data_IF_368480151705
#
_entry.id   IF_368480151705
#
_cell.length_a   1.000
_cell.length_b   1.000
_cell.length_c   1.000
_cell.angle_alpha   90.00
_cell.angle_beta   90.00
_cell.angle_gamma   90.00
#
_symmetry.space_group_name_H-M   'P 1'
#
loop_
_entity.id
_entity.type
_entity.pdbx_description
1 polymer ?
#
# COMPACT_ATOMS: atom_id res chain seq x y z
N UNK A 1 6.93 -17.03 9.99
CA UNK A 1 7.69 -16.37 9.36
C UNK A 1 7.31 -16.31 8.26
N UNK A 2 7.98 -15.71 6.76
CA UNK A 2 6.89 -15.63 5.75
C UNK A 2 7.74 -17.13 4.86
N UNK A 3 8.96 -17.23 4.91
CA UNK A 3 9.80 -18.28 4.63
C UNK A 3 8.84 -19.98 4.98
N UNK A 4 7.95 -19.47 6.16
CA UNK A 4 6.84 -20.95 6.36
C UNK A 4 5.41 -20.79 5.94
N UNK A 5 5.56 -19.59 5.32
CA UNK A 5 4.08 -19.77 4.36
C UNK A 5 3.41 -21.20 3.60
N UNK A 6 3.96 -21.37 3.28
CA UNK A 6 3.88 -23.06 2.47
C UNK A 6 4.07 -24.41 3.44
N UNK A 7 4.64 -23.93 4.68
CA UNK A 7 4.47 -25.19 5.40
C UNK A 7 4.13 -24.74 6.92
N UNK A 8 2.91 -24.53 6.83
CA UNK A 8 2.36 -24.77 7.87
C UNK A 8 1.79 -25.08 9.24
N UNK A 9 2.37 -26.43 8.72
CA UNK A 9 2.34 -27.79 10.17
C UNK A 9 3.65 -26.78 11.05
N UNK A 10 4.84 -26.90 10.03
CA UNK A 10 6.05 -26.95 10.54
C UNK A 10 6.24 -25.35 11.21
N UNK A 11 5.24 -24.57 10.68
CA UNK A 11 5.10 -22.76 11.85
C UNK A 11 4.64 -23.46 13.03
N UNK A 12 3.23 -24.14 13.25
CA UNK A 12 2.58 -24.52 14.27
C UNK A 12 3.54 -25.64 14.99
N UNK A 13 4.13 -26.24 14.89
CA UNK A 13 5.04 -27.02 15.70
C UNK A 13 6.47 -26.22 16.18
N UNK A 14 6.96 -25.29 15.57
CA UNK A 14 7.91 -24.29 16.17
C UNK A 14 7.37 -23.19 17.06
N UNK A 15 6.04 -23.42 17.28
CA UNK A 15 5.72 -22.50 18.44
C UNK A 15 5.89 -23.23 19.75
N UNK A 16 5.55 -24.48 19.68
CA UNK A 16 5.52 -25.56 20.71
C UNK A 16 7.04 -25.92 21.64
N UNK A 17 8.45 -25.90 20.36
CA UNK A 17 9.11 -26.80 20.04
C UNK A 17 10.15 -26.15 20.72
N UNK A 18 11.14 -26.73 21.87
CA UNK A 18 12.17 -25.90 22.47
C UNK A 18 13.40 -25.42 21.22
N UNK A 19 14.07 -24.32 21.58
CA UNK A 19 15.60 -23.82 20.92
C UNK A 19 16.31 -24.70 20.31
N UNK A 20 16.74 -24.54 19.29
CA UNK A 20 17.48 -25.80 18.98
C UNK A 20 17.25 -27.23 18.18
N UNK A 21 15.94 -27.38 18.42
CA UNK A 21 15.37 -28.68 17.76
C UNK A 21 14.60 -28.64 16.51
N UNK A 22 15.35 -29.72 16.03
CA UNK A 22 14.72 -30.00 14.45
C UNK A 22 13.15 -30.68 14.42
N UNK A 23 13.12 -30.16 13.32
CA UNK A 23 11.31 -30.93 13.39
C UNK A 23 11.29 -32.06 12.51
N UNK A 24 10.37 -32.93 12.64
CA UNK A 24 10.05 -34.10 11.66
C UNK A 24 10.27 -33.58 10.06
N UNK A 25 10.03 -34.61 9.26
CA UNK A 25 10.32 -34.17 7.43
C UNK A 25 8.66 -33.76 7.69
N UNK A 26 8.08 -32.38 7.47
CA UNK A 26 6.82 -32.01 6.63
C UNK A 26 6.64 -32.06 4.96
N UNK A 27 5.91 -33.27 4.43
CA UNK A 27 5.67 -33.17 3.21
C UNK A 27 4.45 -32.46 2.69
N UNK A 28 4.90 -31.41 1.76
CA UNK A 28 3.19 -31.08 1.17
C UNK A 28 4.01 -31.35 -0.73
N UNK A 29 2.39 -30.86 -1.44
CA UNK A 29 2.08 -31.70 -2.69
C UNK A 29 3.41 -31.08 -3.67
N UNK A 30 4.07 -30.39 -3.25
CA UNK A 30 5.83 -30.30 -4.48
C UNK A 30 7.03 -30.30 -3.29
N UNK A 31 6.72 -30.04 -1.85
CA UNK A 31 8.24 -29.65 -1.39
C UNK A 31 8.11 -30.69 0.06
N UNK A 32 9.74 -31.19 0.63
CA UNK A 32 9.80 -31.68 1.79
C UNK A 32 10.60 -30.17 2.82
N UNK A 33 9.75 -30.15 3.64
CA UNK A 33 10.33 -28.97 4.84
C UNK A 33 10.68 -29.57 5.75
N UNK A 34 11.62 -29.41 7.04
CA UNK A 34 12.35 -29.37 7.48
C UNK A 34 12.89 -28.03 8.66
N UNK A 35 12.77 -27.68 9.77
CA UNK A 35 13.11 -26.70 10.12
C UNK A 35 13.65 -26.64 11.33
N UNK A 36 14.63 -25.60 11.75
CA UNK A 36 15.40 -25.90 13.17
C UNK A 36 14.63 -24.41 13.96
N UNK A 37 14.72 -24.83 15.27
CA UNK A 37 13.75 -23.62 15.98
C UNK A 37 15.35 -23.09 16.63
N UNK A 38 15.87 -21.28 15.42
CA UNK A 38 16.51 -21.29 15.49
C UNK A 38 16.60 -20.35 17.51
N UNK A 39 16.01 -19.58 17.62
CA UNK A 39 15.61 -18.96 19.06
C UNK A 39 14.00 -19.42 19.03
N UNK A 40 14.28 -18.99 20.49
CA UNK A 40 12.54 -18.96 20.71
C UNK A 40 11.94 -17.63 21.60
N UNK A 41 11.54 -16.63 20.91
CA UNK A 41 10.99 -15.44 22.18
C UNK A 41 9.75 -15.98 22.82
N UNK A 42 9.77 -15.00 24.11
CA UNK A 42 8.33 -15.21 25.12
C UNK A 42 7.60 -13.90 24.54
N UNK A 43 6.48 -14.57 24.12
CA UNK A 43 5.58 -13.44 24.00
C UNK A 43 5.11 -12.54 24.94
N UNK A 44 5.46 -10.91 23.97
CA UNK A 44 5.71 -10.24 25.30
C UNK A 44 5.78 -8.87 23.93
N UNK A 45 5.47 -7.24 25.16
CA UNK A 45 5.88 -6.10 24.34
C UNK A 45 7.36 -6.22 23.69
N UNK A 46 7.83 -5.84 21.96
CA UNK A 46 9.09 -6.07 22.12
C UNK A 46 9.61 -5.29 22.86
N UNK A 47 10.88 -5.02 23.02
CA UNK A 47 11.92 -4.34 23.69
C UNK A 47 11.89 -3.24 22.82
N UNK A 48 12.11 -2.26 24.13
CA UNK A 48 12.91 -0.59 23.58
C UNK A 48 14.12 -0.61 22.52
N UNK A 49 14.82 -2.13 22.56
CA UNK A 49 16.15 -1.67 21.64
C UNK A 49 15.79 -2.74 20.51
N UNK A 50 14.70 -3.77 20.55
CA UNK A 50 14.13 -4.48 19.40
C UNK A 50 13.45 -3.53 18.29
N UNK A 51 12.80 -2.35 19.05
CA UNK A 51 11.97 -1.46 17.95
C UNK A 51 12.82 0.21 17.60
N UNK A 52 13.67 -0.22 18.76
CA UNK A 52 14.53 1.17 18.58
C UNK A 52 14.92 1.76 17.39
N UNK A 53 15.33 1.45 16.75
CA UNK A 53 15.89 1.50 15.20
C UNK A 53 14.94 1.76 14.45
N UNK A 54 13.33 1.14 14.56
CA UNK A 54 12.79 1.09 13.39
C UNK A 54 11.24 2.45 13.86
N UNK A 55 11.19 2.41 15.32
CA UNK A 55 11.18 3.99 16.24
C UNK A 55 11.73 5.17 15.69
N UNK A 56 12.75 5.37 15.48
CA UNK A 56 13.93 6.31 15.03
C UNK A 56 13.60 6.52 13.32
N UNK A 57 13.55 5.60 12.44
CA UNK A 57 13.15 5.68 11.24
C UNK A 57 12.21 6.68 11.09
N UNK A 58 11.10 5.69 11.75
CA UNK A 58 9.60 6.44 11.99
C UNK A 58 9.63 7.90 12.45
N UNK A 59 10.39 8.48 13.54
CA UNK A 59 10.53 9.81 13.77
C UNK A 59 11.04 10.72 12.81
N UNK A 60 12.34 10.04 12.53
CA UNK A 60 13.60 10.76 11.47
C UNK A 60 12.28 11.51 10.03
N UNK A 61 11.09 10.16 9.75
CA UNK A 61 10.69 10.83 8.54
C UNK A 61 9.47 11.71 8.98
N UNK A 62 9.20 11.04 10.43
CA UNK A 62 7.54 12.35 11.00
C UNK A 62 8.37 13.94 10.87
N UNK A 63 9.49 13.45 11.60
CA UNK A 63 10.42 14.98 11.77
C UNK A 63 10.55 15.61 10.27
N UNK A 64 10.80 15.17 9.58
CA UNK A 64 11.67 15.95 8.06
C UNK A 64 10.00 16.36 7.34
N UNK A 65 9.09 15.69 7.52
CA UNK A 65 7.64 16.14 7.53
C UNK A 65 7.59 17.25 8.34
N UNK A 66 7.56 17.53 9.70
CA UNK A 66 6.92 18.64 10.47
C UNK A 66 7.94 19.57 10.29
N UNK A 67 9.51 19.50 9.84
CA UNK A 67 10.69 20.71 9.54
C UNK A 67 9.93 21.24 8.17
N UNK A 68 9.24 20.57 7.23
CA UNK A 68 9.05 21.17 5.99
C UNK A 68 7.41 22.01 5.94
N UNK A 69 6.96 22.35 7.22
CA UNK A 69 5.52 22.93 7.47
C UNK A 69 5.98 24.16 7.37
N UNK A 70 6.51 25.18 7.27
CA UNK A 70 6.88 26.69 7.41
C UNK A 70 7.24 26.97 6.42
N UNK A 71 7.99 26.29 5.51
CA UNK A 71 8.43 26.12 4.10
C UNK A 71 7.09 25.84 3.19
N UNK A 72 6.53 25.04 3.62
CA UNK A 72 4.87 25.22 2.78
C UNK A 72 3.83 26.31 3.32
N UNK A 73 3.41 26.41 4.48
CA UNK A 73 2.94 27.81 4.87
C UNK A 73 3.14 28.62 4.16
N UNK A 74 4.47 29.29 4.41
CA UNK A 74 4.98 30.44 3.36
C UNK A 74 4.85 30.45 2.18
N UNK A 75 4.81 29.34 1.29
CA UNK A 75 4.52 28.99 -0.02
C UNK A 75 3.03 29.49 -0.33
N UNK A 76 1.95 29.01 0.53
CA UNK A 76 0.67 29.34 0.42
C UNK A 76 0.40 30.78 1.32
N UNK A 77 1.38 30.92 1.33
CA UNK A 77 1.23 32.65 2.10
C UNK A 77 1.73 33.45 0.87
N UNK A 78 2.66 33.40 0.15
CA UNK A 78 3.10 33.82 -1.30
C UNK A 78 1.86 33.85 -2.19
N UNK A 79 1.45 32.73 -2.60
CA UNK A 79 0.37 32.56 -3.65
C UNK A 79 -1.35 33.21 -3.12
N UNK A 80 -1.23 33.27 -1.85
CA UNK A 80 -2.39 34.03 -1.42
C UNK A 80 -2.10 35.91 -1.38
N UNK A 81 -1.05 36.09 -1.55
CA UNK A 81 -0.22 37.32 -1.89
C UNK A 81 -0.39 37.67 -3.49
N UNK A 82 -0.92 36.80 -4.18
CA UNK A 82 -0.97 36.86 -5.42
C UNK A 82 0.20 36.35 -6.42
N UNK A 83 0.98 35.81 -5.74
CA UNK A 83 1.84 35.03 -6.47
C UNK A 83 1.46 34.06 -7.45
N UNK A 84 2.04 33.68 -8.67
CA UNK A 84 1.50 32.48 -9.04
C UNK A 84 2.55 31.43 -8.18
N UNK A 85 2.05 29.68 -8.67
CA UNK A 85 2.51 29.09 -7.75
C UNK A 85 3.53 28.64 -8.31
N UNK A 86 4.35 28.78 -9.62
CA UNK A 86 5.91 28.57 -9.73
C UNK A 86 6.41 29.49 -9.66
N UNK A 87 6.36 30.92 -9.48
CA UNK A 87 6.95 32.13 -8.53
C UNK A 87 7.42 31.81 -7.33
N UNK A 88 6.16 30.95 -6.51
CA UNK A 88 6.23 30.91 -5.03
C UNK A 88 7.44 29.65 -5.12
N UNK A 89 7.07 28.76 -5.70
CA UNK A 89 7.88 27.79 -5.69
C UNK A 89 9.17 27.61 -5.59
N UNK A 90 9.83 28.43 -7.08
CA UNK A 90 10.97 29.00 -7.26
C UNK A 90 11.42 30.28 -6.34
N UNK A 91 11.16 31.01 -5.78
CA UNK A 91 11.44 31.83 -4.61
C UNK A 91 11.78 31.16 -2.82
N UNK A 92 11.32 29.88 -3.14
CA UNK A 92 11.70 29.07 -1.98
C UNK A 92 12.66 27.73 -2.42
N UNK A 93 13.02 28.05 -3.57
CA UNK A 93 13.91 26.93 -4.05
C UNK A 93 13.19 24.98 -4.33
N UNK A 94 12.30 25.44 -4.28
CA UNK A 94 11.61 24.12 -5.03
C UNK A 94 10.82 24.43 -6.78
N UNK A 95 11.79 23.53 -7.51
CA UNK A 95 11.45 23.66 -8.99
C UNK A 95 9.38 22.78 -9.12
N UNK A 96 9.02 23.61 -9.58
CA UNK A 96 7.38 22.73 -9.74
C UNK A 96 7.65 22.04 -10.83
N UNK A 97 7.00 21.19 -11.35
CA UNK A 97 6.56 20.40 -12.22
C UNK A 97 4.73 20.48 -12.61
N UNK A 98 5.13 20.45 -14.06
CA UNK A 98 3.53 19.76 -14.18
C UNK A 98 3.60 18.70 -15.22
N UNK A 99 2.22 17.88 -15.08
CA UNK A 99 1.42 16.45 -14.96
C UNK A 99 0.74 16.90 -16.08
N UNK A 100 0.88 16.35 -17.34
CA UNK A 100 0.46 16.13 -19.07
C UNK A 100 -0.86 15.92 -18.66
N UNK A 101 -1.06 14.39 -17.98
CA UNK A 101 -2.57 13.43 -18.26
C UNK A 101 -1.85 12.42 -16.98
N UNK A 102 -3.10 12.30 -16.11
CA UNK A 102 -3.46 10.84 -15.18
C UNK A 102 -4.48 10.43 -15.25
N UNK A 103 -5.35 9.61 -15.06
CA UNK A 103 -6.50 8.97 -14.37
C UNK A 103 -6.47 8.54 -12.87
N UNK A 104 -7.31 8.22 -12.15
CA UNK A 104 -7.39 7.85 -10.73
C UNK A 104 -6.91 6.38 -10.56
N UNK A 105 -7.13 5.68 -11.79
CA UNK A 105 -6.69 4.28 -12.40
C UNK A 105 -5.04 4.00 -12.50
N UNK A 106 -4.20 5.36 -13.19
CA UNK A 106 -2.94 5.19 -13.66
C UNK A 106 -2.59 6.93 -13.26
N UNK A 107 -2.03 7.07 -11.73
CA UNK A 107 -1.88 8.26 -11.47
C UNK A 107 -0.70 8.04 -12.42
N UNK A 108 0.16 9.66 -12.61
CA UNK A 108 1.67 9.44 -12.98
C UNK A 108 2.64 9.52 -11.66
N UNK A 109 3.53 8.46 -11.98
CA UNK A 109 4.31 7.52 -11.36
C UNK A 109 4.74 8.93 -9.88
N UNK A 110 5.29 10.10 -10.44
CA UNK A 110 5.50 11.06 -9.16
C UNK A 110 4.53 11.79 -7.98
N UNK A 111 3.39 10.92 -8.63
CA UNK A 111 2.63 11.27 -7.37
C UNK A 111 1.27 10.16 -7.03
N UNK A 112 2.54 9.16 -7.92
CA UNK A 112 1.71 7.99 -6.89
C UNK A 112 1.48 7.18 -5.89
N UNK A 113 2.76 7.55 -5.39
CA UNK A 113 2.93 7.39 -3.65
C UNK A 113 1.79 8.51 -2.33
N UNK A 114 1.27 9.37 -3.30
CA UNK A 114 0.31 10.44 -2.66
C UNK A 114 -0.88 10.34 -2.90
N UNK A 115 -2.02 9.32 -2.15
CA UNK A 115 -3.17 9.40 -2.62
C UNK A 115 -3.87 10.21 -2.47
N UNK A 116 -3.26 11.30 -0.99
CA UNK A 116 -4.55 12.24 -0.62
C UNK A 116 -3.88 13.34 -1.70
N UNK A 117 -3.21 13.61 -2.41
CA UNK A 117 -2.62 14.58 -3.63
C UNK A 117 -3.37 14.31 -4.56
N UNK A 118 -3.53 13.20 -4.97
CA UNK A 118 -4.66 12.74 -6.01
C UNK A 118 -5.74 12.80 -5.95
N UNK A 119 -6.03 12.56 -4.72
CA UNK A 119 -7.45 12.58 -4.51
C UNK A 119 -8.05 14.05 -4.18
N UNK A 120 -7.45 15.16 -3.87
CA UNK A 120 -7.62 16.19 -3.83
C UNK A 120 -8.17 16.94 -4.60
N UNK A 121 -6.94 16.76 -6.46
CA UNK A 121 -6.72 17.07 -7.29
C UNK A 121 -8.26 17.01 -8.15
N UNK A 122 -8.26 15.38 -7.99
CA UNK A 122 -9.85 14.87 -8.45
C UNK A 122 -10.96 15.61 -8.24
N UNK A 123 -10.87 16.05 -6.75
CA UNK A 123 -11.87 16.85 -6.17
C UNK A 123 -11.99 17.93 -6.50
N UNK A 124 -11.30 18.67 -6.90
CA UNK A 124 -11.54 20.48 -7.00
C UNK A 124 -11.56 20.49 -8.01
N UNK A 125 -11.87 21.53 -8.60
CA UNK A 125 -12.50 22.38 -10.16
C UNK A 125 -11.03 22.95 -10.41
N UNK A 126 -10.84 23.11 -11.64
CA UNK A 126 -9.77 23.31 -12.66
C UNK A 126 -9.61 25.12 -12.32
N UNK A 127 -8.51 25.80 -12.12
CA UNK A 127 -7.41 26.54 -12.07
C UNK A 127 -7.92 27.43 -10.25
N UNK A 128 -7.83 25.51 -9.40
CA UNK A 128 -7.80 25.83 -7.87
C UNK A 128 -6.41 25.48 -7.63
N UNK A 129 -6.02 26.08 -6.77
CA UNK A 129 -4.63 25.64 -5.82
C UNK A 129 -5.37 25.28 -4.82
N UNK A 130 -4.65 23.97 -4.49
CA UNK A 130 -5.10 23.32 -2.75
C UNK A 130 -3.43 23.08 -2.24
N UNK A 131 -4.09 23.54 -1.23
CA UNK A 131 -2.70 22.46 -0.13
C UNK A 131 -2.51 23.70 1.17
N UNK A 132 -1.39 23.80 2.05
CA UNK A 132 -0.79 22.70 2.04
C UNK A 132 -1.04 21.34 2.36
N UNK A 133 -0.84 20.06 1.60
CA UNK A 133 -1.71 19.36 1.61
C UNK A 133 -0.17 17.89 2.45
N UNK A 134 -0.73 17.41 3.60
CA UNK A 134 0.28 16.86 4.27
C UNK A 134 0.18 15.46 3.53
N UNK A 135 1.58 15.01 3.11
CA UNK A 135 1.92 13.56 2.38
C UNK A 135 2.93 12.68 3.46
N UNK A 136 3.50 11.67 2.98
CA UNK A 136 4.02 10.50 3.26
C UNK A 136 5.99 11.15 3.42
N UNK A 137 5.87 11.97 2.19
CA UNK A 137 7.44 12.27 1.64
C UNK A 137 7.43 14.23 2.44
N UNK A 138 6.43 14.61 3.20
CA UNK A 138 6.45 15.79 3.44
C UNK A 138 5.08 16.75 2.93
N UNK A 139 5.17 18.19 2.51
CA UNK A 139 3.55 18.89 2.08
C UNK A 139 3.85 19.22 0.99
N UNK A 140 2.71 19.44 0.14
CA UNK A 140 2.39 18.96 -1.73
C UNK A 140 1.24 20.40 -1.28
N UNK A 141 1.41 21.07 -2.54
CA UNK A 141 0.96 22.47 -3.03
C UNK A 141 0.54 21.95 -4.47
N UNK A 142 -0.62 21.72 -5.07
CA UNK A 142 -0.88 21.50 -5.92
C UNK A 142 -2.10 22.15 -7.16
N UNK A 143 -2.10 22.63 -8.04
CA UNK A 143 -2.84 23.33 -9.02
C UNK A 143 -3.54 22.14 -9.96
N UNK A 144 -5.00 22.59 -10.28
CA UNK A 144 -5.66 21.29 -11.30
C UNK A 144 -5.58 22.62 -12.25
N UNK A 145 -4.89 22.27 -13.42
CA UNK A 145 -4.77 22.97 -15.04
C UNK A 145 -6.40 22.60 -15.48
N UNK A 146 -6.55 21.61 -15.68
CA UNK A 146 -7.68 21.46 -16.51
C UNK A 146 -8.45 20.15 -16.23
N UNK A 147 -9.49 19.71 -15.86
CA UNK A 147 -10.01 18.57 -16.02
C UNK A 147 -10.67 17.57 -17.83
N UNK A 148 -9.68 16.76 -18.23
CA UNK A 148 -10.43 16.15 -19.64
C UNK A 148 -11.83 15.20 -18.88
N UNK A 149 -12.92 15.32 -19.84
CA UNK A 149 -14.45 14.58 -19.31
C UNK A 149 -14.06 13.40 -20.49
N UNK A 150 -14.16 12.17 -19.87
CA UNK A 150 -14.45 11.36 -21.28
C UNK A 150 -15.70 11.47 -22.10
N UNK A 151 -14.85 10.91 -23.49
CA UNK A 151 -15.63 11.19 -24.38
C UNK A 151 -16.65 10.15 -24.79
N UNK A 152 -17.36 10.42 -25.61
CA UNK A 152 -18.32 8.61 -25.67
C UNK A 152 -17.36 7.94 -26.71
N UNK A 153 -16.72 8.66 -28.19
CA UNK A 153 -16.07 7.69 -28.61
C UNK A 153 -14.45 7.06 -27.83
N UNK A 154 -14.25 7.79 -27.12
CA UNK A 154 -13.19 7.27 -26.05
C UNK A 154 -13.64 5.84 -25.42
N UNK A 155 -14.84 6.18 -24.48
CA UNK A 155 -15.77 5.08 -23.75
C UNK A 155 -15.97 3.64 -25.16
N UNK A 156 -16.50 4.09 -26.21
CA UNK A 156 -16.93 3.10 -26.95
C UNK A 156 -15.22 2.20 -27.36
N UNK A 157 -14.51 3.24 -27.57
CA UNK A 157 -13.08 2.58 -28.26
C UNK A 157 -12.49 1.68 -27.39
N UNK A 158 -13.32 1.54 -26.11
CA UNK A 158 -12.69 1.04 -24.44
C UNK A 158 -13.57 0.27 -24.03
N UNK A 159 -14.59 -0.23 -24.31
CA UNK A 159 -16.13 -0.68 -24.05
C UNK A 159 -15.89 -1.72 -23.95
N UNK A 160 -15.40 -2.60 -24.56
CA UNK A 160 -15.52 -3.95 -24.29
C UNK A 160 -14.34 -4.39 -23.27
N UNK A 161 -12.96 -3.94 -23.58
CA UNK A 161 -12.18 -3.91 -22.18
C UNK A 161 -12.39 -3.91 -21.18
N UNK A 162 -13.52 -2.52 -20.72
CA UNK A 162 -13.86 -2.32 -19.61
C UNK A 162 -15.26 -3.60 -18.95
N UNK A 163 -15.75 -3.89 -20.10
CA UNK A 163 -16.90 -4.98 -20.02
C UNK A 163 -16.08 -6.22 -19.58
N UNK A 164 -15.13 -6.97 -20.03
CA UNK A 164 -14.45 -8.01 -19.74
C UNK A 164 -13.69 -7.89 -18.37
N UNK A 165 -13.27 -6.58 -17.87
CA UNK A 165 -12.60 -6.16 -16.49
C UNK A 165 -13.71 -6.48 -15.59
N UNK A 166 -14.48 -6.15 -15.66
CA UNK A 166 -15.82 -5.91 -14.82
C UNK A 166 -16.51 -7.43 -14.69
N UNK A 167 -16.24 -8.49 -15.61
CA UNK A 167 -16.93 -9.29 -15.67
C UNK A 167 -16.22 -10.19 -15.11
N UNK A 168 -14.77 -10.47 -14.91
CA UNK A 168 -13.73 -10.84 -14.33
C UNK A 168 -13.68 -10.99 -12.59
N UNK A 169 -13.70 -9.33 -12.70
CA UNK A 169 -14.00 -8.65 -11.58
C UNK A 169 -15.50 -9.39 -10.47
N UNK A 170 -15.86 -9.49 -10.84
CA UNK A 170 -17.55 -9.85 -10.74
C UNK A 170 -17.71 -11.71 -10.58
N UNK A 171 -16.86 -12.31 -11.95
CA UNK A 171 -16.98 -13.78 -11.40
C UNK A 171 -15.89 -14.32 -10.41
N UNK A 172 -14.37 -13.68 -10.14
CA UNK A 172 -13.44 -13.69 -8.76
C UNK A 172 -14.02 -13.38 -7.44
N UNK A 173 -15.24 -12.45 -7.42
CA UNK A 173 -15.89 -12.04 -6.44
C UNK A 173 -16.68 -13.05 -6.05
N UNK A 174 -17.54 -14.00 -7.01
CA UNK A 174 -18.04 -14.69 -6.96
C UNK A 174 -17.47 -16.07 -6.31
N UNK A 175 -16.50 -16.49 -7.13
CA UNK A 175 -16.23 -17.56 -6.66
C UNK A 175 -15.30 -17.84 -5.23
N UNK A 176 -14.92 -16.73 -5.09
CA UNK A 176 -14.36 -16.43 -3.77
C UNK A 176 -15.08 -16.80 -2.63
N UNK A 177 -16.39 -16.39 -2.89
CA UNK A 177 -17.67 -16.06 -1.87
C UNK A 177 -18.36 -17.41 -1.99
N UNK A 178 -18.64 -18.01 -3.00
CA UNK A 178 -19.20 -19.00 -2.75
C UNK A 178 -18.06 -20.19 -2.30
N UNK A 179 -16.47 -20.22 -2.94
CA UNK A 179 -15.66 -21.23 -2.03
C UNK A 179 -15.50 -21.27 -0.36
N UNK A 180 -15.69 -19.51 -0.07
CA UNK A 180 -15.62 -19.65 1.20
C UNK A 180 -17.53 -20.38 2.05
N UNK A 181 -18.39 -20.18 1.31
CA UNK A 181 -19.62 -20.56 1.58
C UNK A 181 -19.84 -22.18 1.64
N UNK A 182 -19.10 -22.81 0.80
CA UNK A 182 -18.74 -24.14 0.69
C UNK A 182 -17.96 -24.81 1.35
N UNK A 183 -16.42 -24.20 1.96
CA UNK A 183 -15.92 -24.69 2.91
C UNK A 183 -16.67 -24.63 4.20
N UNK A 184 -17.54 -23.34 4.81
CA UNK A 184 -18.43 -23.44 6.01
C UNK A 184 -19.57 -24.81 5.65
N UNK A 185 -19.90 -24.88 4.71
CA UNK A 185 -21.29 -26.35 4.85
C UNK A 185 -20.77 -27.65 4.65
N UNK A 186 -19.75 -27.73 4.35
CA UNK A 186 -19.01 -28.91 4.18
C UNK A 186 -18.18 -29.66 4.98
N UNK A 187 -18.64 -30.60 5.63
CA UNK A 187 -17.56 -31.37 6.56
C UNK A 187 -16.72 -32.27 5.73
N UNK A 188 -15.26 -31.68 6.08
CA UNK A 188 -14.29 -32.00 5.29
C UNK A 188 -13.47 -32.65 6.11
N UNK A 189 -13.00 -34.06 6.17
CA UNK A 189 -11.70 -34.21 7.09
C UNK A 189 -10.80 -34.65 6.37
N UNK A 190 -9.47 -33.67 7.20
CA UNK A 190 -8.39 -34.09 6.19
C UNK A 190 -7.64 -35.17 7.14
N UNK A 191 -7.64 -36.31 6.17
CA UNK A 191 -6.80 -37.61 7.01
C UNK A 191 -5.30 -37.58 7.12
N UNK A 192 -4.76 -36.81 6.85
CA UNK A 192 -3.23 -36.53 6.52
C UNK A 192 -2.48 -36.32 7.81
N UNK A 193 -3.22 -35.44 8.43
CA UNK A 193 -2.84 -35.71 9.92
C UNK A 193 -2.49 -36.85 10.58
N UNK A 194 -3.34 -37.81 10.59
CA UNK A 194 -3.74 -39.04 10.82
C UNK A 194 -2.72 -40.13 10.73
N UNK A 195 -2.32 -39.56 9.23
CA UNK A 195 -1.39 -40.78 8.21
C UNK A 195 -0.58 -40.95 8.83
N UNK A 196 0.61 -39.92 9.72
CA UNK A 196 1.99 -40.26 10.47
C UNK A 196 2.80 -40.50 9.10
N UNK A 197 2.80 -39.93 8.28
CA UNK A 197 3.91 -39.64 7.24
C UNK A 197 4.48 -38.35 6.95
#
# INVERSE_FOLDING_TARGET
>A
PPQLAAAPAAAEWGLGARAGTVSPVYEDMSEFTIVQVAEQKAAGTPSATEIGDQLRQIAQVESRVQIAKPLADRAVQMIAGGQSLENAAKSLGVPPFAIAAMTRAQPDPRVANFPEVIGAAFAAPPGRILGPIRTLGGWSIVRVDSHSAPTQAAFDSTRAQITQDLMSRRQQRFFVGWLAEMRARTKVQDFRADLGM
#
